data_IF_052374356926
#
_entry.id   IF_052374356926
#
_cell.length_a   1.000
_cell.length_b   1.000
_cell.length_c   1.000
_cell.angle_alpha   90.00
_cell.angle_beta   90.00
_cell.angle_gamma   90.00
#
_symmetry.space_group_name_H-M   'P 1'
#
loop_
_entity.id
_entity.type
_entity.pdbx_description
1 polymer ?
#
# COMPACT_ATOMS: atom_id res chain seq x y z
N UNK A 1 -10.79 -7.93 20.62
CA UNK A 1 -11.52 -8.68 20.37
C UNK A 1 -11.10 -8.49 18.39
N UNK A 2 -11.81 -9.07 17.61
CA UNK A 2 -11.52 -8.89 16.54
C UNK A 2 -11.93 -7.36 16.18
N UNK A 3 -13.20 -7.08 16.39
CA UNK A 3 -13.53 -5.45 15.97
C UNK A 3 -12.74 -4.73 16.15
N UNK A 4 -11.78 -4.14 17.35
CA UNK A 4 -10.68 -3.46 18.08
C UNK A 4 -9.65 -3.93 16.97
N UNK A 5 -9.12 -4.93 17.02
CA UNK A 5 -8.24 -5.53 15.57
C UNK A 5 -8.41 -4.48 14.09
N UNK A 6 -9.57 -5.07 13.67
CA UNK A 6 -9.96 -3.84 12.41
C UNK A 6 -9.55 -2.23 12.27
N UNK A 7 -10.45 -1.81 13.62
CA UNK A 7 -10.18 -0.49 13.94
C UNK A 7 -8.73 0.24 13.85
N UNK A 8 -8.29 -0.52 14.71
CA UNK A 8 -6.18 -0.62 15.07
C UNK A 8 -6.12 -0.43 13.41
N UNK A 9 -6.24 -1.84 12.97
CA UNK A 9 -5.58 -1.96 11.27
C UNK A 9 -6.07 -0.71 10.01
N UNK A 10 -7.18 -0.03 10.37
CA UNK A 10 -8.00 1.08 9.66
C UNK A 10 -7.37 2.29 10.15
N UNK A 11 -7.09 2.40 11.42
CA UNK A 11 -6.56 3.41 12.32
C UNK A 11 -5.27 3.91 11.83
N UNK A 12 -3.96 2.53 11.68
CA UNK A 12 -3.08 2.43 11.09
C UNK A 12 -2.70 3.21 9.88
N UNK A 13 -3.32 2.52 8.99
CA UNK A 13 -3.73 3.12 7.31
C UNK A 13 -4.07 4.33 7.01
N UNK A 14 -4.61 5.54 7.94
CA UNK A 14 -4.60 6.76 8.16
C UNK A 14 -3.67 7.82 8.48
N UNK A 15 -2.31 6.85 9.20
CA UNK A 15 -1.20 7.32 9.80
C UNK A 15 0.26 7.27 8.36
N UNK A 16 0.01 6.02 7.75
CA UNK A 16 0.35 5.68 6.58
C UNK A 16 1.14 4.52 7.06
N UNK A 17 1.17 3.87 8.14
CA UNK A 17 1.24 2.59 8.71
C UNK A 17 0.77 1.12 7.85
N UNK A 18 1.28 0.58 8.16
CA UNK A 18 0.50 -0.91 7.29
C UNK A 18 1.31 -1.67 8.29
N UNK A 19 0.37 -3.03 8.54
CA UNK A 19 0.17 -4.14 9.44
C UNK A 19 2.08 -4.32 9.06
N UNK A 20 2.74 -4.93 8.26
CA UNK A 20 4.16 -5.00 8.47
C UNK A 20 5.09 -4.63 9.06
N UNK A 21 5.16 -3.06 9.56
CA UNK A 21 5.57 -2.00 10.66
C UNK A 21 4.98 -2.91 12.17
N UNK A 22 4.25 -3.44 11.91
CA UNK A 22 4.07 -3.49 13.74
C UNK A 22 4.21 -5.65 13.80
N UNK A 23 5.11 -5.62 13.17
CA UNK A 23 5.69 -7.58 12.94
C UNK A 23 6.74 -7.36 13.76
N UNK A 24 7.02 -8.41 14.49
CA UNK A 24 8.50 -9.13 15.28
C UNK A 24 9.53 -8.94 14.02
N UNK A 25 10.69 -8.71 14.74
CA UNK A 25 12.03 -9.28 13.52
C UNK A 25 11.64 -10.84 12.74
N UNK A 26 10.78 -11.74 13.51
CA UNK A 26 10.72 -13.36 12.84
C UNK A 26 9.59 -13.31 12.41
N UNK A 27 8.58 -11.79 12.25
CA UNK A 27 7.25 -12.28 11.42
C UNK A 27 7.66 -11.44 10.06
N UNK A 28 8.69 -10.25 10.15
CA UNK A 28 9.23 -9.92 9.55
C UNK A 28 10.40 -10.67 8.49
N UNK A 29 11.02 -11.45 8.98
CA UNK A 29 11.41 -12.45 7.84
C UNK A 29 10.95 -13.55 7.35
N UNK A 30 9.47 -13.85 8.03
CA UNK A 30 9.04 -15.08 7.76
C UNK A 30 8.36 -14.41 6.09
N UNK A 31 7.73 -12.99 6.02
CA UNK A 31 7.22 -12.47 5.26
C UNK A 31 8.32 -11.91 4.10
N UNK A 32 9.44 -12.19 3.95
CA UNK A 32 10.52 -11.44 3.23
C UNK A 32 10.53 -11.58 2.42
N UNK A 33 10.28 -13.47 1.96
CA UNK A 33 10.21 -13.27 0.80
C UNK A 33 8.90 -13.04 -0.46
N UNK A 34 7.74 -13.05 0.42
CA UNK A 34 6.30 -12.82 0.01
C UNK A 34 6.40 -11.06 -1.03
N UNK A 35 6.90 -10.46 0.05
CA UNK A 35 6.83 -9.12 -0.23
C UNK A 35 7.92 -8.72 -1.15
N UNK A 36 9.11 -9.00 -1.70
CA UNK A 36 10.23 -9.40 -2.66
C UNK A 36 9.19 -9.66 -3.79
N UNK A 37 8.63 -10.62 -3.69
CA UNK A 37 7.81 -11.18 -4.85
C UNK A 37 6.62 -10.21 -5.83
N UNK A 38 5.80 -9.55 -4.44
CA UNK A 38 5.13 -8.54 -4.56
C UNK A 38 5.23 -7.41 -5.59
N UNK A 39 6.39 -6.83 -4.58
CA UNK A 39 7.17 -5.55 -4.92
C UNK A 39 7.57 -6.00 -6.42
N UNK A 40 8.12 -6.82 -7.00
CA UNK A 40 8.60 -7.41 -8.25
C UNK A 40 7.26 -7.32 -9.23
N UNK A 41 6.11 -7.95 -9.30
CA UNK A 41 4.68 -8.15 -9.49
C UNK A 41 4.69 -6.61 -9.96
N UNK A 42 4.53 -5.91 -8.83
CA UNK A 42 3.88 -4.46 -9.04
C UNK A 42 4.51 -3.75 -9.97
N UNK A 43 6.04 -3.58 -9.78
CA UNK A 43 6.97 -2.75 -10.93
C UNK A 43 6.83 -3.89 -12.20
N UNK A 44 6.81 -4.96 -12.04
CA UNK A 44 5.86 -5.50 -13.72
C UNK A 44 4.91 -4.73 -14.29
N UNK A 45 4.34 -4.90 -13.41
CA UNK A 45 2.92 -4.43 -14.10
C UNK A 45 3.05 -2.81 -14.50
N UNK A 46 3.77 -2.27 -13.64
CA UNK A 46 4.11 -0.88 -14.15
C UNK A 46 4.44 -0.70 -15.19
N UNK A 47 5.63 -1.42 -16.05
CA UNK A 47 6.80 -1.44 -16.57
C UNK A 47 5.58 -1.90 -18.06
N UNK A 48 4.88 -2.95 -17.92
CA UNK A 48 3.44 -3.43 -19.16
C UNK A 48 2.32 -1.87 -19.36
N UNK A 49 2.47 -1.13 -18.41
CA UNK A 49 1.42 -0.08 -18.10
C UNK A 49 -0.29 -0.60 -17.44
N UNK A 50 0.05 -1.73 -16.86
CA UNK A 50 -1.48 -2.13 -16.53
C UNK A 50 -1.33 -1.49 -14.91
N UNK A 51 -0.34 -1.06 -14.12
CA UNK A 51 -0.33 0.33 -13.03
C UNK A 51 0.08 1.28 -13.75
N UNK A 52 -0.53 2.58 -13.26
CA UNK A 52 -0.26 3.65 -13.85
C UNK A 52 1.06 4.64 -13.39
N UNK A 53 1.72 5.31 -13.97
CA UNK A 53 2.81 6.14 -13.53
C UNK A 53 2.95 7.07 -12.15
N UNK A 54 3.91 7.91 -12.17
CA UNK A 54 3.35 8.60 -10.07
C UNK A 54 2.91 10.25 -11.55
N UNK A 55 3.56 10.18 -12.44
CA UNK A 55 2.89 11.23 -13.30
C UNK A 55 1.05 10.96 -13.59
N UNK A 56 0.82 10.08 -13.78
CA UNK A 56 -0.34 9.59 -14.12
C UNK A 56 -1.18 9.87 -12.60
N UNK A 57 -1.15 8.96 -11.94
CA UNK A 57 -1.24 9.00 -10.42
C UNK A 57 -1.82 10.50 -9.90
N UNK A 58 -0.49 11.46 -9.90
CA UNK A 58 -0.48 12.64 -9.91
C UNK A 58 -1.83 13.58 -10.31
N UNK A 59 -1.58 13.49 -11.89
CA UNK A 59 -2.82 14.10 -12.99
C UNK A 59 -3.81 13.61 -12.25
N UNK A 60 -3.87 12.58 -12.01
CA UNK A 60 -5.46 12.11 -11.91
C UNK A 60 -5.68 12.71 -10.27
N UNK A 61 -4.86 12.60 -8.91
CA UNK A 61 -4.97 13.36 -7.86
C UNK A 61 -5.83 14.64 -8.08
N UNK A 62 -4.82 15.57 -8.58
CA UNK A 62 -5.50 17.05 -9.14
C UNK A 62 -6.83 17.09 -9.95
N UNK A 63 -6.72 16.13 -10.66
CA UNK A 63 -8.32 16.32 -11.27
C UNK A 63 -9.60 16.11 -10.22
N UNK A 64 -9.27 14.74 -9.25
CA UNK A 64 -10.16 14.40 -7.96
C UNK A 64 -10.76 15.64 -7.48
N UNK A 65 -9.44 16.37 -6.77
CA UNK A 65 -9.50 17.84 -6.03
C UNK A 65 -10.39 18.71 -6.74
N UNK A 66 -10.15 18.89 -8.15
CA UNK A 66 -10.99 19.86 -8.50
C UNK A 66 -12.07 20.06 -8.22
N UNK A 67 -12.92 18.44 -8.89
CA UNK A 67 -14.48 17.81 -9.24
C UNK A 67 -14.76 17.41 -7.31
N UNK A 68 -13.86 17.82 -6.36
CA UNK A 68 -14.10 18.21 -4.81
C UNK A 68 -14.58 19.56 -4.57
N UNK A 69 -14.69 20.35 -5.07
CA UNK A 69 -15.15 22.06 -4.91
C UNK A 69 -16.32 22.09 -5.82
#
# INVERSE_FOLDING_TARGET
>A
GLLARVVQHETDHLDGMLFIDRLSATGQLALKQELRDMEQRFVRQRERGEIPSDEEIVARLVELEKLRT
#
